data_IF_250972494620
#
_entry.id   IF_250972494620
#
_cell.length_a   1.000
_cell.length_b   1.000
_cell.length_c   1.000
_cell.angle_alpha   90.00
_cell.angle_beta   90.00
_cell.angle_gamma   90.00
#
_symmetry.space_group_name_H-M   'P 1'
#
loop_
_entity.id
_entity.type
_entity.pdbx_description
1 polymer ?
#
# COMPACT_ATOMS: atom_id res chain seq x y z
N UNK A 1 21.81 -10.57 -2.41
CA UNK A 1 20.64 -10.93 -3.10
C UNK A 1 20.94 -10.50 -4.69
N UNK A 2 21.21 -11.25 -5.64
CA UNK A 2 21.19 -10.16 -7.17
C UNK A 2 20.18 -10.16 -7.80
N UNK A 3 19.74 -9.73 -8.22
CA UNK A 3 18.16 -8.89 -8.46
C UNK A 3 18.53 -8.90 -10.20
N UNK A 4 17.38 -10.08 -10.64
CA UNK A 4 17.36 -10.38 -12.52
C UNK A 4 16.37 -9.12 -12.72
N UNK A 5 16.47 -8.24 -13.97
CA UNK A 5 15.38 -7.81 -14.69
C UNK A 5 14.97 -8.39 -15.56
N UNK A 6 13.93 -8.41 -16.58
CA UNK A 6 13.44 -8.26 -17.86
C UNK A 6 14.03 -6.42 -18.20
N UNK A 7 15.54 -6.39 -19.35
CA UNK A 7 15.90 -5.36 -19.25
C UNK A 7 15.27 -4.63 -20.32
N UNK A 8 13.89 -4.92 -21.26
CA UNK A 8 13.19 -3.99 -21.80
C UNK A 8 11.97 -3.45 -20.92
N UNK A 9 11.86 -4.39 -20.05
CA UNK A 9 10.45 -3.83 -18.70
C UNK A 9 11.39 -2.74 -18.04
N UNK A 10 12.25 -2.97 -17.60
CA UNK A 10 13.40 -2.12 -16.68
C UNK A 10 13.62 -0.85 -17.23
N UNK A 11 14.31 -0.37 -18.77
CA UNK A 11 14.78 0.66 -19.54
C UNK A 11 13.38 1.28 -19.42
N UNK A 12 12.16 0.41 -20.37
CA UNK A 12 10.53 1.27 -20.10
C UNK A 12 10.70 2.06 -18.90
N UNK A 13 10.34 1.36 -17.90
CA UNK A 13 9.93 2.02 -16.50
C UNK A 13 10.60 2.74 -16.44
N UNK A 14 12.63 3.33 -16.35
CA UNK A 14 13.58 4.07 -16.10
C UNK A 14 13.05 5.52 -17.09
N UNK A 15 12.53 5.05 -18.43
CA UNK A 15 12.28 6.21 -19.78
C UNK A 15 10.92 7.02 -18.86
N UNK A 16 10.36 6.18 -18.33
CA UNK A 16 8.76 6.67 -17.34
C UNK A 16 8.88 7.81 -16.54
N UNK A 17 10.16 7.32 -15.58
CA UNK A 17 10.19 7.66 -14.54
C UNK A 17 11.01 9.18 -14.61
N UNK A 18 11.81 8.97 -15.30
CA UNK A 18 12.60 9.99 -15.80
C UNK A 18 12.57 11.35 -16.83
N UNK A 19 11.25 11.24 -17.32
CA UNK A 19 9.88 12.27 -17.97
C UNK A 19 8.97 12.63 -16.51
N UNK A 20 8.87 11.99 -15.58
CA UNK A 20 7.51 12.76 -14.79
C UNK A 20 8.33 14.00 -14.06
N UNK A 21 7.56 14.31 -13.96
CA UNK A 21 7.13 15.98 -13.54
C UNK A 21 6.81 16.14 -12.03
N UNK A 22 7.59 17.35 -11.23
CA UNK A 22 7.60 17.35 -9.83
C UNK A 22 6.09 17.09 -9.68
N UNK A 23 4.89 18.39 -10.47
CA UNK A 23 3.64 18.24 -9.82
C UNK A 23 3.26 16.66 -9.64
N UNK A 24 3.51 15.91 -10.43
CA UNK A 24 2.83 14.56 -10.78
C UNK A 24 3.57 13.47 -9.76
N UNK A 25 4.56 13.94 -8.68
CA UNK A 25 5.14 13.59 -7.63
C UNK A 25 4.72 14.13 -6.34
N UNK A 26 3.56 15.58 -6.73
CA UNK A 26 2.74 15.40 -5.20
C UNK A 26 2.05 14.32 -5.23
N UNK A 27 2.52 13.55 -4.30
CA UNK A 27 1.96 12.34 -3.37
C UNK A 27 1.19 11.94 -3.29
N UNK A 28 0.57 10.80 -3.00
CA UNK A 28 -0.95 10.37 -2.80
C UNK A 28 -1.37 10.98 -1.48
N UNK A 29 -2.96 11.39 -1.92
CA UNK A 29 -4.04 12.15 -0.82
C UNK A 29 -4.65 10.88 0.16
N UNK A 30 -4.55 10.04 1.11
CA UNK A 30 -5.60 9.49 1.49
C UNK A 30 -6.99 9.72 1.36
N UNK A 31 -7.79 9.26 2.40
CA UNK A 31 -9.55 9.26 2.61
C UNK A 31 -9.06 10.39 4.12
N UNK A 32 -10.19 11.04 4.25
CA UNK A 32 -10.49 11.93 5.35
C UNK A 32 -10.41 11.04 6.51
N UNK A 33 -9.65 10.79 7.57
CA UNK A 33 -9.91 9.95 8.88
C UNK A 33 -11.03 9.69 9.46
N UNK A 34 -11.65 11.09 9.98
CA UNK A 34 -12.86 11.21 10.65
C UNK A 34 -13.69 10.66 10.32
N UNK A 35 -14.43 10.91 9.11
CA UNK A 35 -15.38 10.45 8.08
C UNK A 35 -15.44 8.90 7.94
N UNK A 36 -14.25 8.44 7.82
CA UNK A 36 -13.96 6.86 7.82
C UNK A 36 -13.83 6.24 8.95
N UNK A 37 -13.63 7.12 10.34
CA UNK A 37 -14.23 6.13 11.46
C UNK A 37 -15.11 6.22 11.78
N UNK A 38 -15.96 7.12 11.80
CA UNK A 38 -17.22 7.52 11.54
C UNK A 38 -17.99 6.44 10.97
N UNK A 39 -17.47 5.89 10.04
CA UNK A 39 -18.74 4.72 8.84
C UNK A 39 -17.82 3.14 9.53
N UNK A 40 -17.17 3.23 9.99
CA UNK A 40 -16.30 1.82 10.08
C UNK A 40 -16.41 1.21 11.27
N UNK A 41 -16.63 2.40 12.70
CA UNK A 41 -16.89 2.06 13.97
C UNK A 41 -17.54 2.97 14.87
N UNK A 42 -18.26 3.82 14.35
CA UNK A 42 -19.45 4.88 14.76
C UNK A 42 -18.59 5.82 15.09
N UNK A 43 -17.17 6.32 14.89
CA UNK A 43 -16.23 7.44 15.74
C UNK A 43 -14.89 7.36 15.65
N UNK A 44 -14.16 8.22 16.34
CA UNK A 44 -12.82 7.98 16.49
C UNK A 44 -12.03 9.02 15.73
N UNK A 45 -11.11 9.11 16.13
CA UNK A 45 -10.61 10.49 15.15
C UNK A 45 -11.48 12.24 14.87
N UNK A 46 -11.88 12.24 15.71
CA UNK A 46 -12.40 13.53 14.93
C UNK A 46 -11.47 14.77 14.99
N UNK A 47 -10.55 14.76 15.68
CA UNK A 47 -9.68 16.07 15.22
C UNK A 47 -9.09 15.69 14.10
N UNK A 48 -9.11 14.60 12.84
CA UNK A 48 -8.51 14.68 12.04
C UNK A 48 -9.75 14.56 10.73
N UNK A 49 -9.90 15.73 10.77
CA UNK A 49 -10.94 15.62 9.81
C UNK A 49 -10.92 16.65 8.35
N UNK A 50 -9.70 16.16 7.50
CA UNK A 50 -8.83 16.92 6.64
C UNK A 50 -8.33 15.34 5.75
N UNK A 51 -8.07 15.56 4.43
CA UNK A 51 -7.86 14.65 3.74
C UNK A 51 -6.20 14.48 3.66
N UNK A 52 -5.21 13.67 3.92
CA UNK A 52 -3.84 14.05 4.04
C UNK A 52 -3.03 13.63 3.16
N UNK A 53 -2.33 14.00 2.83
CA UNK A 53 -0.87 13.60 2.32
C UNK A 53 -0.10 12.63 3.35
N UNK A 54 1.26 11.80 2.70
CA UNK A 54 2.07 11.67 3.34
C UNK A 54 2.57 11.83 4.68
N UNK A 55 3.25 13.12 4.12
CA UNK A 55 3.76 14.13 4.99
C UNK A 55 2.93 14.61 6.13
N UNK A 56 1.29 15.13 6.19
CA UNK A 56 0.21 15.45 7.17
C UNK A 56 0.14 13.98 8.06
N UNK A 57 0.48 13.17 7.11
CA UNK A 57 -0.06 12.10 8.36
C UNK A 57 1.12 11.43 9.26
N UNK A 58 2.44 11.81 8.85
CA UNK A 58 3.30 11.50 9.88
C UNK A 58 3.39 12.53 10.83
N UNK A 59 3.32 13.94 10.35
CA UNK A 59 2.86 14.73 11.33
C UNK A 59 1.86 14.09 12.12
N UNK A 60 0.59 14.07 11.97
CA UNK A 60 -0.40 13.26 12.41
C UNK A 60 0.16 12.24 13.94
N UNK A 61 0.47 10.96 13.01
CA UNK A 61 1.64 9.94 13.49
C UNK A 61 2.28 10.54 14.95
N UNK A 62 2.93 11.92 15.18
CA UNK A 62 3.60 11.89 15.96
C UNK A 62 3.23 12.92 17.35
N UNK A 63 2.03 13.44 16.52
CA UNK A 63 1.28 14.45 17.86
C UNK A 63 0.21 13.31 18.20
N UNK A 64 0.17 11.75 17.99
CA UNK A 64 -0.75 11.07 18.64
C UNK A 64 0.13 9.84 19.42
N UNK A 65 -0.50 9.39 20.55
CA UNK A 65 -0.29 8.69 21.46
C UNK A 65 -0.47 7.67 21.67
N UNK A 66 -1.97 6.93 21.17
CA UNK A 66 -2.08 5.92 21.45
C UNK A 66 -2.31 4.90 19.88
N UNK A 67 -1.64 3.64 20.14
CA UNK A 67 -1.21 2.45 18.85
C UNK A 67 -2.56 2.75 17.60
N UNK A 68 -3.30 2.37 18.88
CA UNK A 68 -4.47 2.07 17.84
C UNK A 68 -4.92 3.17 17.24
N UNK A 69 -5.03 4.37 17.69
CA UNK A 69 -5.24 5.69 16.54
C UNK A 69 -4.63 5.89 15.54
N UNK A 70 -3.49 5.30 15.74
CA UNK A 70 -1.72 5.75 15.00
C UNK A 70 -2.45 4.73 13.58
N UNK A 71 -2.21 3.32 13.82
CA UNK A 71 -2.86 2.22 12.89
C UNK A 71 -4.14 2.62 12.32
N UNK A 72 -5.25 3.52 13.02
CA UNK A 72 -6.65 3.78 12.33
C UNK A 72 -6.05 4.90 11.44
N UNK A 73 -5.35 5.90 11.92
CA UNK A 73 -4.70 7.09 10.81
C UNK A 73 -4.47 6.09 9.77
N UNK A 74 -3.46 5.44 9.54
CA UNK A 74 -2.42 4.75 8.50
C UNK A 74 -3.80 4.13 7.88
N UNK A 75 -4.34 3.12 8.14
CA UNK A 75 -5.50 2.37 7.71
C UNK A 75 -6.86 3.04 6.91
N UNK A 76 -6.97 4.45 7.63
CA UNK A 76 -8.09 4.90 7.12
C UNK A 76 -7.63 5.67 5.82
N UNK A 77 -6.04 6.36 6.21
CA UNK A 77 -5.35 7.20 5.03
C UNK A 77 -5.44 5.72 3.42
N UNK A 78 -4.98 4.68 3.52
CA UNK A 78 -4.63 3.70 2.66
C UNK A 78 -6.52 3.12 2.18
N UNK A 79 -7.44 4.03 2.81
CA UNK A 79 -8.82 3.36 2.20
C UNK A 79 -8.94 2.05 2.58
N UNK A 80 -9.11 1.22 3.56
CA UNK A 80 -9.02 0.32 3.89
C UNK A 80 -11.00 0.49 4.07
N UNK A 81 -11.20 -0.74 3.97
CA UNK A 81 -13.11 -1.25 3.28
C UNK A 81 -13.49 -0.82 5.21
N UNK A 82 -14.33 -0.44 4.86
CA UNK A 82 -15.33 -0.10 6.40
C UNK A 82 -15.94 -1.55 6.82
N UNK A 83 -16.08 -2.44 5.83
CA UNK A 83 -16.27 -3.86 6.12
C UNK A 83 -15.05 -4.79 6.95
N UNK A 84 -14.05 -4.37 6.36
CA UNK A 84 -12.71 -4.84 6.92
C UNK A 84 -12.45 -4.71 8.01
N UNK A 85 -12.45 -3.03 8.41
CA UNK A 85 -12.50 -2.46 9.53
C UNK A 85 -13.22 -2.93 10.30
N UNK A 86 -14.35 -2.82 10.16
CA UNK A 86 -15.14 -3.42 11.27
C UNK A 86 -15.00 -4.81 11.44
N UNK A 87 -14.41 -5.97 10.78
CA UNK A 87 -13.89 -7.13 10.99
C UNK A 87 -12.62 -7.11 12.24
N UNK A 88 -11.88 -6.23 11.95
CA UNK A 88 -10.81 -6.16 12.36
C UNK A 88 -10.49 -5.46 13.68
N UNK A 89 -11.02 -3.94 13.63
CA UNK A 89 -11.39 -3.84 15.27
C UNK A 89 -12.46 -3.85 16.02
N UNK A 90 -13.22 -4.59 15.42
CA UNK A 90 -14.58 -5.38 16.37
C UNK A 90 -13.55 -6.51 17.17
N UNK A 91 -12.28 -7.04 16.55
CA UNK A 91 -11.62 -8.04 17.35
C UNK A 91 -9.98 -7.17 17.84
N UNK A 92 -10.62 -6.53 19.08
CA UNK A 92 -9.41 -5.46 19.42
C UNK A 92 -8.04 -6.88 20.02
N UNK A 93 -7.58 -7.72 19.38
CA UNK A 93 -6.51 -8.56 19.77
C UNK A 93 -5.42 -7.52 19.79
N UNK A 94 -5.23 -8.38 21.76
CA UNK A 94 -3.73 -7.34 22.09
C UNK A 94 -2.38 -7.32 20.82
N UNK A 95 -1.98 -8.42 20.47
CA UNK A 95 -0.65 -8.68 19.67
C UNK A 95 -0.27 -8.32 18.46
N UNK A 96 -1.80 -7.23 17.86
CA UNK A 96 -1.19 -6.55 16.67
C UNK A 96 -1.09 -5.09 16.97
N UNK A 97 -1.60 -4.92 18.11
CA UNK A 97 -1.76 -3.26 18.63
C UNK A 97 0.20 -3.68 19.20
N UNK A 98 0.41 -4.43 20.13
CA UNK A 98 1.80 -4.73 20.55
C UNK A 98 2.90 -4.64 19.52
N UNK A 99 2.42 -5.05 18.12
CA UNK A 99 3.39 -4.58 17.10
C UNK A 99 3.26 -3.48 16.54
N UNK A 100 2.20 -2.66 16.80
CA UNK A 100 2.18 -1.29 16.35
C UNK A 100 3.35 -0.58 17.50
N UNK A 101 3.13 -0.97 18.47
CA UNK A 101 4.07 0.19 19.65
C UNK A 101 5.38 -0.65 19.02
N UNK A 102 6.05 -1.55 19.45
CA UNK A 102 7.14 -1.78 18.79
C UNK A 102 7.31 -1.17 17.99
N UNK A 103 6.94 -1.23 16.17
CA UNK A 103 7.26 -0.67 15.32
C UNK A 103 7.86 0.63 15.77
N UNK A 104 6.40 1.50 16.56
CA UNK A 104 6.52 2.89 16.58
C UNK A 104 8.00 3.06 17.91
N UNK A 105 8.34 2.42 18.72
CA UNK A 105 9.67 2.28 19.61
C UNK A 105 11.09 2.34 18.74
N UNK A 106 10.97 1.70 17.64
CA UNK A 106 11.84 0.54 17.20
C UNK A 106 12.39 -0.63 17.28
N UNK A 107 11.72 -1.28 18.14
CA UNK A 107 11.84 -2.33 18.38
C UNK A 107 12.14 -3.48 17.29
N UNK A 108 11.42 -3.52 16.02
CA UNK A 108 11.05 -3.78 14.90
C UNK A 108 11.67 -3.25 13.66
N UNK A 109 12.60 -3.52 12.84
CA UNK A 109 12.46 -3.27 11.29
C UNK A 109 11.91 -3.89 10.82
N UNK A 110 11.70 -3.27 9.52
CA UNK A 110 10.66 -3.35 8.25
C UNK A 110 10.17 -4.85 7.98
N UNK A 111 11.33 -5.96 8.17
CA UNK A 111 11.52 -7.32 7.81
C UNK A 111 10.69 -8.23 8.70
N UNK A 112 11.02 -7.43 10.02
CA UNK A 112 10.49 -8.49 11.10
C UNK A 112 9.02 -8.11 11.16
N UNK A 113 8.83 -6.75 11.69
CA UNK A 113 7.40 -6.47 11.59
C UNK A 113 6.59 -7.51 10.47
N UNK A 114 7.05 -7.49 8.94
CA UNK A 114 6.07 -8.06 8.19
C UNK A 114 6.10 -9.74 8.32
N UNK A 115 7.26 -10.50 8.93
CA UNK A 115 7.19 -11.90 9.46
C UNK A 115 5.98 -11.87 10.78
N UNK A 116 6.19 -10.85 11.94
CA UNK A 116 5.54 -11.09 13.24
C UNK A 116 3.90 -10.61 12.49
N UNK A 117 3.07 -9.85 11.54
CA UNK A 117 2.23 -9.34 10.86
C UNK A 117 1.89 -10.97 10.18
N UNK A 118 2.66 -11.44 9.39
CA UNK A 118 2.09 -12.86 8.37
C UNK A 118 1.93 -14.29 8.97
N UNK A 119 2.99 -13.96 10.44
CA UNK A 119 2.82 -14.85 11.43
C UNK A 119 1.29 -14.94 12.29
N UNK A 120 0.95 -13.91 12.53
CA UNK A 120 -0.63 -13.36 13.11
C UNK A 120 -1.67 -13.80 12.28
N UNK A 121 -1.46 -13.60 10.63
CA UNK A 121 -2.13 -13.60 10.07
C UNK A 121 -2.88 -14.68 9.54
N UNK A 122 -1.69 -15.62 9.59
CA UNK A 122 -2.10 -17.26 9.39
C UNK A 122 -2.47 -18.12 10.71
N UNK A 123 -1.98 -17.56 11.68
CA UNK A 123 -2.15 -17.95 13.56
C UNK A 123 -3.99 -18.16 13.12
N UNK A 124 -4.74 -19.45 13.31
CA UNK A 124 -6.29 -19.71 13.40
C UNK A 124 -6.84 -19.24 14.10
N UNK A 125 -7.94 -18.34 14.52
CA UNK A 125 -8.51 -17.63 15.68
C UNK A 125 -9.73 -18.69 15.81
N UNK A 126 -9.96 -20.03 16.19
CA UNK A 126 -11.40 -20.53 15.91
C UNK A 126 -11.06 -20.67 14.49
N UNK A 127 -12.47 -20.90 13.81
CA UNK A 127 -12.68 -20.69 12.20
C UNK A 127 -12.07 -19.54 11.35
N UNK A 128 -11.02 -18.90 11.96
CA UNK A 128 -11.06 -17.13 11.45
C UNK A 128 -9.51 -17.29 11.46
N UNK A 129 -8.78 -16.42 10.59
CA UNK A 129 -7.70 -16.11 10.16
C UNK A 129 -7.32 -14.79 11.36
N UNK A 130 -6.56 -15.25 11.96
CA UNK A 130 -6.17 -14.12 13.88
C UNK A 130 -5.79 -12.53 13.09
N UNK A 131 -5.86 -11.87 11.68
CA UNK A 131 -6.10 -10.75 11.20
C UNK A 131 -7.18 -10.81 10.13
N UNK A 132 -8.70 -10.80 11.00
CA UNK A 132 -10.00 -10.42 9.93
C UNK A 132 -9.56 -9.27 9.10
N UNK A 133 -9.91 -8.98 8.28
CA UNK A 133 -9.66 -7.80 7.25
C UNK A 133 -8.29 -7.20 6.92
N UNK A 134 -6.95 -7.40 7.61
CA UNK A 134 -6.09 -7.00 7.61
C UNK A 134 -5.11 -7.84 6.76
N UNK A 135 -5.11 -7.71 5.20
CA UNK A 135 -3.99 -8.29 4.74
C UNK A 135 -2.80 -8.07 4.20
N UNK A 136 -1.60 -8.13 3.53
CA UNK A 136 -0.35 -7.94 3.15
C UNK A 136 -0.30 -6.79 2.87
N UNK A 137 -1.37 -5.83 1.73
CA UNK A 137 -1.27 -4.66 1.80
C UNK A 137 -1.61 -3.83 2.64
N UNK A 138 -2.14 -4.04 3.54
CA UNK A 138 -2.61 -2.83 4.78
C UNK A 138 -1.35 -3.25 5.62
N UNK A 139 -0.89 -4.00 5.98
CA UNK A 139 0.06 -4.42 7.14
C UNK A 139 1.57 -3.96 6.69
N UNK A 140 2.13 -3.54 5.19
CA UNK A 140 2.54 -3.13 4.54
C UNK A 140 2.97 -1.46 4.83
N UNK A 141 1.78 -0.57 4.77
CA UNK A 141 1.21 0.56 4.95
C UNK A 141 1.83 0.95 6.16
N UNK A 142 1.39 0.51 7.46
CA UNK A 142 1.33 0.25 8.73
C UNK A 142 3.04 0.15 9.14
N UNK A 143 4.12 -0.74 8.42
CA UNK A 143 5.19 -0.64 8.33
C UNK A 143 5.89 0.27 7.67
N UNK A 144 5.35 0.84 6.60
CA UNK A 144 5.43 2.31 5.47
C UNK A 144 5.65 3.33 7.02
N UNK A 145 4.75 3.49 7.26
CA UNK A 145 4.48 5.05 8.22
C UNK A 145 4.78 4.94 10.10
N UNK A 146 5.19 3.35 10.21
CA UNK A 146 5.31 3.37 11.83
C UNK A 146 6.61 2.79 12.35
N UNK A 147 7.19 2.02 11.44
CA UNK A 147 8.95 1.62 11.97
C UNK A 147 9.65 3.00 11.62
N UNK A 148 9.88 2.98 12.96
CA UNK A 148 11.97 3.97 12.86
C UNK A 148 12.56 3.82 12.46
N UNK A 149 12.49 2.76 12.13
CA UNK A 149 14.56 1.86 11.52
C UNK A 149 14.74 2.76 10.63
N UNK A 150 16.39 2.83 10.61
CA UNK A 150 16.97 3.38 9.34
C UNK A 150 17.15 2.35 8.05
N UNK A 151 16.29 1.01 8.59
CA UNK A 151 16.12 0.21 6.81
C UNK A 151 14.43 0.38 6.31
N UNK A 152 14.09 1.07 5.32
CA UNK A 152 12.49 1.26 5.13
C UNK A 152 12.17 0.90 4.64
N UNK A 153 10.79 0.02 5.06
CA UNK A 153 9.94 -1.15 4.37
C UNK A 153 9.12 -0.09 3.66
N UNK A 154 8.55 -0.63 2.45
CA UNK A 154 8.02 -0.02 1.26
C UNK A 154 6.64 -0.92 1.78
N UNK A 155 5.42 0.04 0.75
CA UNK A 155 4.50 -0.54 0.42
C UNK A 155 4.09 -1.54 -0.34
N UNK A 156 4.09 -2.44 -0.33
CA UNK A 156 3.47 -3.29 -0.87
C UNK A 156 1.96 -4.21 -1.02
N UNK A 157 1.64 -3.48 -2.14
CA UNK A 157 0.49 -3.62 -2.56
C UNK A 157 -0.22 -4.25 -4.09
N UNK A 158 -1.03 -3.95 -4.36
CA UNK A 158 -1.42 -4.72 -5.92
C UNK A 158 -0.94 -4.44 -6.68
N UNK A 159 -0.54 -2.94 -6.80
CA UNK A 159 0.47 -2.20 -8.04
C UNK A 159 1.64 -2.27 -7.83
N UNK A 160 2.06 -2.04 -6.94
CA UNK A 160 3.64 -2.05 -6.20
C UNK A 160 3.97 -3.72 -6.99
N UNK A 161 3.76 -4.64 -5.96
CA UNK A 161 3.63 -6.05 -6.21
C UNK A 161 3.57 -6.46 -8.05
N UNK A 162 2.21 -6.27 -8.67
CA UNK A 162 2.71 -6.57 -10.36
C UNK A 162 3.65 -5.79 -10.72
N UNK A 163 3.76 -4.66 -10.81
CA UNK A 163 5.65 -3.52 -11.11
C UNK A 163 6.26 -4.34 -10.71
N UNK A 164 6.56 -4.71 -9.83
CA UNK A 164 8.36 -5.43 -9.89
C UNK A 164 8.13 -6.54 -9.87
N UNK A 165 7.21 -7.71 -9.91
CA UNK A 165 6.97 -8.98 -10.66
C UNK A 165 7.39 -8.69 -12.16
N UNK A 166 6.73 -7.69 -12.79
CA UNK A 166 6.46 -7.48 -14.19
C UNK A 166 8.52 -7.15 -14.60
N UNK A 167 8.78 -5.95 -13.79
CA UNK A 167 10.04 -5.33 -13.83
C UNK A 167 10.86 -6.85 -13.86
N UNK A 168 11.32 -7.98 -12.66
CA UNK A 168 11.73 -9.06 -12.66
C UNK A 168 11.15 -10.34 -14.12
N UNK A 169 10.55 -10.35 -14.39
CA UNK A 169 9.99 -11.05 -15.00
C UNK A 169 9.77 -12.64 -14.67
N UNK A 170 9.53 -12.48 -13.24
CA UNK A 170 9.05 -13.58 -12.48
C UNK A 170 8.50 -12.89 -10.62
N UNK A 171 7.97 -14.35 -9.84
CA UNK A 171 7.18 -13.59 -9.03
C UNK A 171 7.77 -13.37 -8.02
N UNK A 172 8.54 -12.49 -7.92
CA UNK A 172 9.29 -11.40 -6.13
C UNK A 172 8.40 -11.18 -5.14
N UNK A 173 7.12 -11.08 -5.74
CA UNK A 173 5.79 -10.81 -4.56
C UNK A 173 4.91 -12.26 -5.42
N UNK A 174 4.65 -12.86 -4.18
CA UNK A 174 3.20 -13.67 -4.68
C UNK A 174 1.69 -12.89 -4.66
N UNK A 175 1.11 -13.08 -5.89
CA UNK A 175 -0.12 -12.43 -5.90
C UNK A 175 -1.08 -13.48 -6.28
N UNK A 176 -2.11 -13.02 -5.91
CA UNK A 176 -3.38 -13.96 -6.26
C UNK A 176 -3.91 -13.44 -7.39
N UNK A 177 -4.83 -14.20 -7.54
CA UNK A 177 -5.69 -13.44 -9.35
C UNK A 177 -7.21 -14.35 -8.97
N UNK A 178 -7.81 -12.84 -8.84
CA UNK A 178 -9.33 -13.28 -9.12
C UNK A 178 -10.35 -13.14 -10.42
N UNK A 179 -11.24 -13.96 -10.37
CA UNK A 179 -11.77 -13.55 -11.87
C UNK A 179 -12.76 -12.68 -11.75
N UNK A 180 -13.55 -11.78 -12.44
CA UNK A 180 -14.76 -11.72 -12.20
C UNK A 180 -15.63 -10.70 -13.36
N UNK A 181 -16.79 -11.26 -13.69
CA UNK A 181 -17.60 -10.64 -15.06
C UNK A 181 -17.95 -8.93 -14.91
N UNK A 182 -17.95 -8.17 -15.28
CA UNK A 182 -17.96 -6.56 -15.31
C UNK A 182 -19.44 -6.58 -15.37
N UNK A 183 -20.26 -5.20 -15.63
CA UNK A 183 -21.31 -5.26 -16.09
C UNK A 183 -21.68 -5.27 -17.67
N UNK A 184 -20.77 -5.03 -18.20
CA UNK A 184 -20.31 -5.20 -19.58
C UNK A 184 -20.50 -6.76 -20.03
N UNK A 185 -20.64 -7.41 -19.07
CA UNK A 185 -20.49 -9.05 -19.53
C UNK A 185 -18.58 -9.13 -20.13
N UNK A 186 -18.14 -8.77 -19.57
CA UNK A 186 -16.35 -8.64 -19.87
C UNK A 186 -16.08 -9.18 -18.70
N UNK A 187 -15.31 -10.62 -18.82
CA UNK A 187 -14.28 -11.36 -17.23
C UNK A 187 -13.28 -9.76 -17.78
N UNK A 188 -12.85 -9.82 -15.98
CA UNK A 188 -11.86 -8.88 -15.56
C UNK A 188 -11.20 -9.62 -14.56
N UNK A 189 -9.94 -9.28 -14.79
CA UNK A 189 -8.99 -10.09 -13.91
C UNK A 189 -8.15 -9.34 -12.40
N UNK A 190 -8.41 -9.46 -11.10
CA UNK A 190 -8.21 -8.44 -9.66
C UNK A 190 -6.79 -9.19 -9.41
N UNK A 191 -6.30 -8.64 -9.05
CA UNK A 191 -4.75 -8.97 -8.17
C UNK A 191 -4.88 -8.79 -6.86
N UNK A 192 -4.12 -9.57 -5.84
CA UNK A 192 -4.17 -8.92 -4.55
C UNK A 192 -2.86 -9.70 -3.89
N UNK A 193 -2.02 -9.22 -2.95
CA UNK A 193 -0.91 -9.93 -2.54
C UNK A 193 -1.41 -11.11 -1.78
N UNK A 194 -0.67 -12.12 -2.22
CA UNK A 194 -0.61 -13.46 -1.06
C UNK A 194 -0.55 -13.66 0.20
N UNK A 195 -1.34 -13.80 1.08
CA UNK A 195 -0.93 -14.34 2.72
C UNK A 195 0.28 -15.24 2.35
N UNK A 196 0.67 -15.73 1.61
CA UNK A 196 2.25 -16.52 1.46
C UNK A 196 2.94 -16.31 1.09
N UNK A 197 2.97 -15.15 1.17
CA UNK A 197 4.06 -14.23 1.15
C UNK A 197 4.77 -13.88 2.24
N UNK A 198 6.42 -14.63 2.75
CA UNK A 198 7.35 -14.33 3.61
C UNK A 198 7.92 -13.49 3.54
N UNK A 199 8.92 -13.24 4.71
CA UNK A 199 9.49 -11.85 4.93
C UNK A 199 10.77 -11.85 4.15
N UNK A 200 11.06 -12.87 3.15
CA UNK A 200 11.91 -13.14 2.24
C UNK A 200 11.17 -12.48 1.07
N UNK A 201 9.96 -12.46 0.78
CA UNK A 201 9.41 -12.43 -0.45
C UNK A 201 9.57 -10.51 -0.27
N UNK A 202 9.13 -10.25 1.15
CA UNK A 202 9.18 -8.71 1.35
C UNK A 202 10.50 -7.71 1.06
N UNK A 203 11.63 -8.75 1.73
CA UNK A 203 12.84 -8.30 1.88
C UNK A 203 13.20 -7.89 0.47
N UNK A 204 13.01 -9.44 -0.35
CA UNK A 204 13.27 -8.90 -1.48
C UNK A 204 12.47 -7.76 -2.59
N UNK A 205 11.38 -7.44 -2.25
CA UNK A 205 10.68 -6.29 -2.80
C UNK A 205 11.32 -5.07 -2.35
N UNK A 206 11.77 -5.00 -0.78
CA UNK A 206 12.11 -4.29 -0.66
C UNK A 206 13.92 -3.43 -1.54
N UNK A 207 14.52 -4.55 -1.56
CA UNK A 207 15.69 -4.77 -2.49
C UNK A 207 15.90 -4.36 -3.67
N UNK A 208 14.31 -4.87 -4.18
CA UNK A 208 14.11 -3.64 -5.65
C UNK A 208 14.06 -2.51 -5.64
N UNK A 209 13.40 -2.18 -4.90
CA UNK A 209 12.82 -0.92 -4.13
C UNK A 209 14.44 0.18 -4.36
N UNK A 210 15.18 -0.46 -3.38
CA UNK A 210 16.35 0.32 -3.57
C UNK A 210 16.89 -0.27 -4.82
N UNK A 211 17.30 -1.28 -5.21
CA UNK A 211 18.01 -1.40 -6.63
C UNK A 211 17.82 -0.51 -7.26
N UNK A 212 16.30 -0.05 -7.67
CA UNK A 212 15.96 1.08 -8.86
C UNK A 212 15.90 2.08 -8.48
N UNK A 213 16.26 2.56 -6.90
CA UNK A 213 16.92 3.96 -6.56
C UNK A 213 18.29 4.26 -7.59
N UNK A 214 19.43 3.29 -7.03
CA UNK A 214 20.50 3.41 -7.33
C UNK A 214 20.92 3.15 -9.13
N UNK A 215 19.70 2.97 -9.99
CA UNK A 215 19.88 3.18 -11.21
C UNK A 215 19.11 3.74 -12.18
N UNK A 216 18.43 4.66 -11.14
CA UNK A 216 17.78 6.03 -11.81
C UNK A 216 18.23 7.60 -10.57
N UNK A 217 17.61 8.52 -11.54
CA UNK A 217 18.22 10.15 -10.90
C UNK A 217 16.64 9.86 -9.24
N UNK A 218 15.76 9.24 -8.91
CA UNK A 218 15.06 8.96 -8.03
C UNK A 218 15.81 9.22 -6.67
N UNK A 219 15.35 10.51 -6.13
CA UNK A 219 15.65 11.48 -4.73
C UNK A 219 15.80 10.01 -3.43
N UNK A 220 14.97 8.84 -3.38
CA UNK A 220 14.90 7.83 -2.37
C UNK A 220 13.80 6.62 -3.07
N UNK A 221 13.62 5.84 -2.39
CA UNK A 221 12.76 4.61 -2.38
C UNK A 221 11.20 5.15 -2.24
N UNK A 222 10.44 5.66 -1.50
CA UNK A 222 9.36 6.51 -1.29
C UNK A 222 9.29 6.80 -2.95
N UNK A 223 9.78 8.02 -3.58
CA UNK A 223 9.35 8.42 -4.93
C UNK A 223 9.82 6.79 -6.04
N UNK A 224 10.42 5.88 -6.06
CA UNK A 224 10.26 4.82 -6.68
C UNK A 224 8.77 4.04 -6.24
N UNK A 225 8.79 3.54 -5.13
CA UNK A 225 7.03 3.00 -4.92
C UNK A 225 6.39 4.02 -5.54
N UNK A 226 6.15 5.14 -5.38
CA UNK A 226 5.31 6.40 -5.81
C UNK A 226 4.84 5.90 -7.44
N UNK A 227 6.18 5.48 -8.14
CA UNK A 227 6.35 5.32 -9.18
C UNK A 227 5.96 4.11 -9.82
N UNK A 228 6.13 3.26 -9.24
CA UNK A 228 5.49 1.43 -9.40
C UNK A 228 4.46 1.67 -8.94
N UNK A 229 3.46 2.50 -8.18
CA UNK A 229 2.20 2.46 -8.28
C UNK A 229 1.74 2.92 -8.51
N UNK A 230 2.30 4.57 -9.42
CA UNK A 230 1.34 5.18 -11.03
C UNK A 230 0.23 5.97 -10.40
N UNK A 231 0.02 6.95 -11.18
CA UNK A 231 -1.79 7.48 -11.01
C UNK A 231 -2.66 6.08 -11.38
N UNK A 232 -3.80 6.22 -10.76
CA UNK A 232 -4.83 5.39 -10.86
C UNK A 232 -5.96 5.94 -11.88
N UNK A 233 -6.45 4.88 -12.21
CA UNK A 233 -7.78 5.99 -13.08
C UNK A 233 -7.86 5.55 -14.25
N UNK A 234 -6.72 5.17 -14.50
CA UNK A 234 -6.11 5.08 -16.33
C UNK A 234 -5.33 6.39 -16.57
N UNK A 235 -4.89 7.14 -15.63
CA UNK A 235 -3.87 8.57 -15.85
C UNK A 235 -2.48 7.85 -15.81
N UNK A 236 -2.33 6.84 -15.16
CA UNK A 236 -0.91 6.39 -14.90
C UNK A 236 -0.46 5.41 -16.50
N UNK A 237 0.42 6.47 -17.11
CA UNK A 237 1.50 5.40 -18.05
C UNK A 237 2.11 4.10 -17.63
N UNK A 238 2.47 4.13 -16.55
CA UNK A 238 3.28 2.63 -16.34
C UNK A 238 2.31 1.79 -15.79
N UNK A 239 1.54 2.43 -14.70
CA UNK A 239 0.30 1.77 -14.53
C UNK A 239 -0.82 0.84 -15.91
N UNK A 240 -1.14 1.86 -16.64
CA UNK A 240 -1.41 1.15 -17.91
C UNK A 240 -0.23 0.30 -18.46
N UNK A 241 0.61 0.25 -18.76
CA UNK A 241 1.56 -0.97 -19.19
C UNK A 241 1.44 -1.84 -18.44
N UNK A 242 1.86 -1.79 -17.24
CA UNK A 242 1.00 -2.95 -16.02
C UNK A 242 -0.02 -3.60 -16.47
N UNK A 243 -0.80 -3.00 -16.30
CA UNK A 243 -2.50 -3.89 -17.10
C UNK A 243 -2.31 -3.97 -18.00
N UNK A 244 -1.20 -3.77 -19.20
CA UNK A 244 -0.93 -4.46 -20.51
C UNK A 244 -0.32 -5.91 -20.25
N UNK A 245 0.81 -5.41 -19.90
CA UNK A 245 1.43 -6.91 -19.94
C UNK A 245 2.20 -7.42 -18.67
N UNK A 246 1.09 -7.39 -17.31
CA UNK A 246 1.26 -8.46 -16.40
C UNK A 246 0.93 -9.69 -16.50
N UNK A 247 1.09 -10.76 -15.93
CA UNK A 247 0.90 -12.01 -16.60
C UNK A 247 0.31 -12.59 -15.37
N UNK A 248 -0.77 -13.80 -14.84
CA UNK A 248 -0.92 -14.60 -14.07
C UNK A 248 0.18 -15.10 -13.58
N UNK A 249 -0.13 -15.58 -12.17
CA UNK A 249 2.02 -15.62 -11.19
C UNK A 249 2.66 -16.73 -12.40
N UNK A 250 3.73 -15.84 -12.83
CA UNK A 250 4.42 -17.09 -13.57
C UNK A 250 5.22 -18.38 -12.85
N UNK A 251 5.01 -18.87 -11.74
CA UNK A 251 4.86 -19.68 -11.23
C UNK A 251 3.16 -20.78 -11.53
N UNK A 252 3.24 -20.51 -12.15
CA UNK A 252 1.68 -21.22 -12.81
C UNK A 252 0.87 -21.30 -12.28
N UNK A 253 0.83 -21.04 -10.55
CA UNK A 253 0.04 -21.43 -9.74
C UNK A 253 -1.12 -20.75 -9.89
N UNK A 254 -2.21 -21.40 -10.39
CA UNK A 254 -3.94 -20.13 -10.26
C UNK A 254 -4.11 -20.49 -8.61
N UNK A 255 -3.82 -19.36 -7.82
CA UNK A 255 -3.99 -19.63 -6.03
C UNK A 255 -5.27 -19.02 -6.61
N UNK A 256 -6.39 -19.91 -6.25
CA UNK A 256 -7.59 -19.65 -6.23
C UNK A 256 -8.25 -18.82 -7.21
N UNK A 257 -8.95 -19.13 -8.15
CA UNK A 257 -10.97 -18.37 -9.21
C UNK A 257 -11.79 -18.28 -7.77
N UNK A 258 -11.52 -17.28 -7.42
CA UNK A 258 -13.30 -16.86 -6.61
C UNK A 258 -14.22 -16.33 -8.06
N UNK A 259 -14.99 -17.60 -8.53
CA UNK A 259 -15.90 -17.03 -8.59
C UNK A 259 -17.47 -16.25 -8.11
N UNK A 260 -17.33 -14.80 -8.40
CA UNK A 260 -18.57 -14.38 -7.84
C UNK A 260 -19.81 -14.39 -8.38
N UNK A 261 -20.61 -15.00 -7.91
CA UNK A 261 -22.06 -15.31 -8.64
C UNK A 261 -23.00 -13.64 -8.27
N UNK A 262 -23.03 -13.21 -9.10
CA UNK A 262 -24.05 -12.28 -9.32
C UNK A 262 -23.97 -10.66 -8.20
N UNK A 263 -23.26 -9.83 -8.79
CA UNK A 263 -22.75 -8.76 -7.74
C UNK A 263 -24.36 -7.90 -7.33
N UNK A 264 -24.94 -7.84 -5.53
CA UNK A 264 -25.18 -6.76 -5.31
C UNK A 264 -25.06 -5.59 -5.51
N UNK A 265 -25.75 -4.51 -5.60
CA UNK A 265 -25.26 -3.37 -5.98
C UNK A 265 -25.16 -2.82 -5.17
N UNK A 266 -23.93 -1.30 -5.37
CA UNK A 266 -23.66 -0.42 -5.02
C UNK A 266 -22.28 -0.11 -5.39
N UNK A 267 -22.45 -0.19 -6.95
CA UNK A 267 -20.97 0.92 -7.17
C UNK A 267 -21.64 1.89 -8.07
N UNK A 268 -22.21 2.70 -7.60
CA UNK A 268 -22.37 4.50 -7.77
C UNK A 268 -21.05 5.23 -8.41
N UNK A 269 -20.70 4.74 -9.91
CA UNK A 269 -19.58 5.30 -10.15
C UNK A 269 -19.78 6.52 -10.26
N UNK A 270 -19.56 7.62 -9.50
CA UNK A 270 -19.52 9.10 -8.83
C UNK A 270 -17.67 9.65 -9.29
N UNK A 271 -17.67 10.32 -10.25
CA UNK A 271 -16.46 10.70 -10.68
C UNK A 271 -16.00 11.33 -9.23
N UNK A 272 -15.44 10.70 -8.44
CA UNK A 272 -14.32 11.12 -7.40
C UNK A 272 -12.54 11.90 -7.67
N UNK A 273 -12.77 13.03 -7.73
CA UNK A 273 -11.14 14.04 -7.37
C UNK A 273 -10.60 13.16 -6.38
N UNK A 274 -9.62 12.72 -6.71
CA UNK A 274 -8.75 13.13 -5.58
C UNK A 274 -9.00 14.48 -4.49
N UNK A 275 -9.27 13.81 -3.01
CA UNK A 275 -9.19 15.06 -2.14
C UNK A 275 -7.96 15.94 -2.39
N UNK A 276 -7.74 16.75 -2.06
CA UNK A 276 -6.76 17.49 -2.10
C UNK A 276 -6.31 17.82 -0.36
N UNK A 277 -5.33 17.65 -0.42
CA UNK A 277 -4.38 17.86 0.89
C UNK A 277 -4.47 19.52 1.04
N UNK A 278 -4.56 20.00 2.48
CA UNK A 278 -4.91 21.27 2.49
C UNK A 278 -3.61 21.42 3.65
N UNK A 279 -2.34 20.95 3.39
CA UNK A 279 -0.64 21.09 4.27
C UNK A 279 -0.80 22.42 3.56
N UNK A 280 -0.72 23.41 4.71
CA UNK A 280 0.06 24.81 3.97
C UNK A 280 1.47 24.52 3.71
N UNK A 281 1.81 24.86 2.24
CA UNK A 281 2.71 24.80 1.91
C UNK A 281 3.83 26.49 2.58
N UNK A 282 4.21 26.74 3.55
CA UNK A 282 5.27 27.39 3.96
C UNK A 282 5.67 27.30 3.07
N UNK A 283 5.85 28.20 1.96
CA UNK A 283 7.10 28.67 1.11
C UNK A 283 8.00 29.39 2.19
N UNK A 284 9.27 28.46 2.84
CA UNK A 284 9.97 28.78 3.09
C UNK A 284 10.68 30.17 2.10
N UNK A 285 9.88 31.61 2.59
CA UNK A 285 10.77 32.88 1.35
C UNK A 285 12.45 32.97 2.49
N UNK A 286 13.65 33.06 1.28
CA UNK A 286 14.90 33.65 1.36
C UNK A 286 15.15 34.46 2.72
N UNK A 287 15.34 34.62 3.55
CA UNK A 287 15.33 35.16 4.43
C UNK A 287 16.66 36.21 3.86
N UNK A 288 15.74 37.57 3.34
CA UNK A 288 16.77 38.49 2.56
C UNK A 288 17.98 39.07 3.67
N UNK A 289 19.30 38.85 3.36
CA UNK A 289 19.88 39.39 5.02
C UNK A 289 19.70 40.90 4.41
N UNK A 290 19.55 41.49 5.36
CA UNK A 290 19.92 43.01 5.29
C UNK A 290 21.30 43.42 6.29
#
# INVERSE_FOLDING_TARGET
MTIQYDEERLNHFLSLLAKRKVHEAKGWVGAVPSAWAATAIGGGLERWSEAMCRGCLRSALEAETSPLARAMLVLSWGGMRTRNAGLLLNDRSSQWLTLIDRMWNGDLDATAAYAEFSSLRRAPVGARKGLPGMGPAYFTKLIFFLCRDNQPGYIMDQWTACSVNLLCGQDVVLTDVHKSWNRSGRLVEGYTVSDQNSADNYRAFNAVIEDLVTRSNAEDGEEIELALFDQGHGKGKWRNYVVQHRQAPYDGRLRKVIEDSEGDGSHVSKERSQPSCRCRTESVEPAVAG
#
